data_IF_970295499037
#
_entry.id   IF_970295499037
#
_cell.length_a   1.000
_cell.length_b   1.000
_cell.length_c   1.000
_cell.angle_alpha   90.00
_cell.angle_beta   90.00
_cell.angle_gamma   90.00
#
_symmetry.space_group_name_H-M   'P 1'
#
loop_
_entity.id
_entity.type
_entity.pdbx_description
1 polymer ?
#
# COMPACT_ATOMS: atom_id res chain seq x y z
N UNK A 1 2.29 -2.17 -18.29
CA UNK A 1 2.10 -1.36 -17.71
C UNK A 1 1.16 -0.26 -18.25
N UNK A 2 0.90 -0.18 -19.00
CA UNK A 2 -0.42 1.13 -19.58
C UNK A 2 -1.77 0.90 -18.79
N UNK A 3 -2.37 -0.22 -18.84
CA UNK A 3 -3.77 -0.95 -17.84
C UNK A 3 -3.47 -0.07 -16.13
N UNK A 4 -2.22 -0.58 -15.48
CA UNK A 4 -2.07 -0.31 -14.14
C UNK A 4 -1.90 1.55 -14.61
N UNK A 5 -1.26 2.19 -14.89
CA UNK A 5 -1.74 3.84 -15.30
C UNK A 5 -2.59 3.93 -15.78
N UNK A 6 -3.63 3.70 -16.29
CA UNK A 6 -5.40 4.02 -16.88
C UNK A 6 -5.92 3.61 -15.34
N UNK A 7 -5.66 2.74 -14.31
CA UNK A 7 -6.07 3.00 -13.30
C UNK A 7 -5.66 3.56 -11.96
N UNK A 8 -4.57 3.82 -11.92
CA UNK A 8 -3.77 4.55 -11.04
C UNK A 8 -4.21 6.07 -11.24
N UNK A 9 -4.09 6.63 -12.70
CA UNK A 9 -4.89 7.59 -13.10
C UNK A 9 -5.91 8.00 -12.69
N UNK A 10 -6.76 7.28 -12.83
CA UNK A 10 -8.27 7.05 -12.35
C UNK A 10 -8.48 7.05 -10.95
N UNK A 11 -7.57 6.73 -10.09
CA UNK A 11 -7.69 6.52 -8.73
C UNK A 11 -7.43 7.68 -8.07
N UNK A 12 -6.11 8.46 -8.90
CA UNK A 12 -5.53 9.90 -8.66
C UNK A 12 -6.44 10.97 -8.76
N UNK A 13 -7.07 10.90 -9.90
CA UNK A 13 -8.27 12.11 -10.32
C UNK A 13 -9.12 12.09 -9.37
N UNK A 14 -10.36 10.51 -9.48
CA UNK A 14 -11.00 10.35 -8.47
C UNK A 14 -11.00 10.80 -6.78
N UNK A 15 -9.91 10.61 -6.44
CA UNK A 15 -9.69 10.77 -4.61
C UNK A 15 -8.56 11.96 -4.74
N UNK A 16 -8.41 12.64 -5.37
CA UNK A 16 -7.48 14.05 -5.23
C UNK A 16 -6.32 13.57 -4.88
N UNK A 17 -5.46 12.40 -5.09
CA UNK A 17 -4.50 11.80 -4.67
C UNK A 17 -3.29 13.04 -4.99
N UNK A 18 -2.90 13.30 -6.01
CA UNK A 18 -1.83 14.34 -5.72
C UNK A 18 -1.77 15.71 -6.38
N UNK A 19 -1.22 16.57 -5.82
CA UNK A 19 -1.45 18.18 -6.72
C UNK A 19 -0.07 18.68 -7.17
N UNK A 20 0.01 19.70 -7.03
CA UNK A 20 1.31 20.47 -7.94
C UNK A 20 2.32 20.57 -6.60
N UNK A 21 3.17 20.11 -6.43
CA UNK A 21 4.19 20.55 -6.02
C UNK A 21 4.17 19.73 -4.76
N UNK A 22 3.46 18.49 -4.99
CA UNK A 22 3.59 17.64 -3.53
C UNK A 22 4.97 16.44 -3.81
N UNK A 23 5.76 16.42 -2.75
CA UNK A 23 6.77 15.36 -2.54
C UNK A 23 6.43 14.25 -1.60
N UNK A 24 6.57 13.27 -3.02
CA UNK A 24 5.44 11.89 -2.13
C UNK A 24 6.71 10.74 -1.86
N UNK A 25 6.35 10.29 -0.49
CA UNK A 25 7.10 9.22 0.31
C UNK A 25 6.29 7.90 -0.17
N UNK A 26 6.67 6.98 -1.03
CA UNK A 26 6.72 5.40 -1.47
C UNK A 26 6.82 4.66 -0.43
N UNK A 27 6.31 4.21 0.14
CA UNK A 27 6.29 3.13 0.95
C UNK A 27 7.17 1.39 0.08
N UNK A 28 7.94 1.54 0.18
CA UNK A 28 8.66 0.24 -0.18
C UNK A 28 8.96 -0.77 0.55
N UNK A 29 8.50 -1.86 0.59
CA UNK A 29 8.29 -2.93 1.64
C UNK A 29 9.38 -4.55 1.06
N UNK A 30 9.43 -4.04 -0.46
CA UNK A 30 10.45 -5.05 -1.31
C UNK A 30 9.02 -5.96 -1.86
N UNK A 31 8.12 -6.36 -1.16
CA UNK A 31 7.12 -6.84 -2.21
C UNK A 31 6.59 -6.62 -3.42
N UNK A 32 5.92 -7.13 -4.25
CA UNK A 32 5.39 -6.75 -6.07
C UNK A 32 4.39 -5.23 -5.56
N UNK A 33 3.75 -5.07 -4.83
CA UNK A 33 2.47 -4.03 -5.10
C UNK A 33 3.59 -2.79 -4.38
N UNK A 34 4.16 -2.67 -3.86
CA UNK A 34 5.06 -1.77 -3.42
C UNK A 34 5.61 -1.39 -4.93
N UNK A 35 6.85 -2.23 -4.89
CA UNK A 35 7.72 -2.00 -6.17
C UNK A 35 6.90 -1.55 -7.21
N UNK A 36 5.92 -2.66 -7.25
CA UNK A 36 5.02 -2.08 -8.76
C UNK A 36 4.24 -0.37 -8.75
N UNK A 37 4.16 -0.13 -7.31
CA UNK A 37 3.29 1.23 -6.80
C UNK A 37 4.81 2.02 -7.58
N UNK A 38 5.80 1.80 -7.20
CA UNK A 38 7.04 3.33 -7.10
C UNK A 38 7.31 3.20 -9.00
N UNK A 39 7.39 2.12 -9.38
CA UNK A 39 7.65 2.09 -11.08
C UNK A 39 6.36 2.50 -11.28
N UNK A 40 4.90 2.55 -10.78
CA UNK A 40 3.94 3.17 -11.84
C UNK A 40 3.87 4.61 -11.37
N UNK A 41 4.28 5.11 -10.26
CA UNK A 41 4.29 6.56 -10.25
C UNK A 41 5.48 7.25 -10.55
N UNK A 42 6.56 6.68 -11.12
CA UNK A 42 7.83 6.82 -11.94
C UNK A 42 7.18 7.24 -12.97
N UNK A 43 6.74 6.14 -13.91
CA UNK A 43 6.67 6.47 -15.19
C UNK A 43 5.07 7.50 -15.31
N UNK A 44 3.86 7.53 -14.11
CA UNK A 44 2.87 8.75 -14.18
C UNK A 44 3.39 9.81 -14.04
N UNK A 45 4.25 10.11 -13.38
CA UNK A 45 5.32 11.18 -13.07
C UNK A 45 5.45 12.08 -14.67
N UNK A 46 5.46 11.22 -15.52
CA UNK A 46 6.67 11.99 -16.76
C UNK A 46 5.09 12.71 -17.64
N UNK A 47 3.93 12.16 -17.36
CA UNK A 47 2.28 12.66 -17.88
C UNK A 47 1.21 13.09 -16.94
N UNK A 48 1.78 13.38 -16.17
CA UNK A 48 0.96 13.66 -14.75
C UNK A 48 0.40 15.12 -15.36
N UNK A 49 -0.58 16.04 -14.62
CA UNK A 49 -0.91 17.26 -15.16
C UNK A 49 -0.39 18.14 -13.81
N UNK A 50 -0.03 17.43 -12.92
CA UNK A 50 0.72 17.81 -11.54
C UNK A 50 2.05 17.67 -11.41
N UNK A 51 2.89 18.17 -11.33
CA UNK A 51 4.99 18.15 -11.23
C UNK A 51 4.32 17.66 -9.55
N UNK A 52 5.30 16.71 -9.32
CA UNK A 52 5.17 15.91 -7.91
C UNK A 52 7.23 15.02 -8.01
N UNK A 53 7.21 15.39 -6.95
CA UNK A 53 8.35 14.95 -6.63
C UNK A 53 8.78 12.85 -5.51
N UNK A 54 9.12 12.19 -5.94
CA UNK A 54 9.40 10.69 -5.22
C UNK A 54 10.26 10.35 -4.37
N UNK A 55 10.06 10.15 -3.52
CA UNK A 55 10.96 9.52 -2.34
C UNK A 55 10.30 7.75 -2.16
N UNK A 56 12.09 6.96 -2.58
CA UNK A 56 11.53 5.35 -1.75
C UNK A 56 11.76 5.50 -0.38
N UNK A 57 11.21 4.59 0.22
CA UNK A 57 11.19 4.33 1.79
C UNK A 57 10.86 3.46 2.18
N UNK A 58 12.18 2.52 2.55
CA UNK A 58 11.68 1.39 3.27
C UNK A 58 12.16 1.65 4.71
N UNK A 59 11.11 0.76 6.06
CA UNK A 59 11.38 0.60 7.26
C UNK A 59 12.09 -0.61 7.04
N UNK A 60 13.49 -1.03 7.64
CA UNK A 60 13.83 -1.80 7.85
C UNK A 60 13.46 -2.73 9.35
N UNK A 61 12.81 -3.61 9.81
CA UNK A 61 12.50 -3.99 10.85
C UNK A 61 13.50 -4.80 11.72
N UNK A 62 14.81 -5.08 11.07
CA UNK A 62 15.90 -5.96 11.37
C UNK A 62 15.47 -7.38 11.91
N UNK A 63 14.72 -8.03 11.22
CA UNK A 63 14.57 -9.93 11.60
C UNK A 63 15.64 -10.01 11.77
N UNK A 64 16.24 -10.69 13.20
CA UNK A 64 16.90 -11.67 13.70
C UNK A 64 18.36 -11.20 13.77
N UNK A 65 17.82 -9.64 14.20
CA UNK A 65 19.43 -8.58 14.35
C UNK A 65 19.96 -8.17 13.26
N UNK A 66 19.84 -8.79 12.21
CA UNK A 66 20.23 -8.53 11.10
C UNK A 66 19.61 -7.12 9.90
N UNK A 67 20.78 -6.74 9.19
CA UNK A 67 19.51 -5.80 8.38
C UNK A 67 19.32 -6.45 7.30
N UNK A 68 18.03 -6.30 6.63
CA UNK A 68 17.66 -6.61 5.59
C UNK A 68 18.27 -6.31 4.26
N UNK A 69 18.43 -7.53 2.57
CA UNK A 69 19.23 -7.59 1.74
C UNK A 69 18.24 -6.95 0.97
N UNK A 70 18.07 -5.14 0.12
CA UNK A 70 17.13 -4.56 -0.12
C UNK A 70 17.95 -4.00 -1.82
N UNK A 71 18.93 -4.43 -1.97
CA UNK A 71 19.75 -4.35 -2.90
C UNK A 71 19.01 -4.05 -4.45
N UNK A 72 18.47 -5.26 -4.72
CA UNK A 72 17.20 -5.05 -5.74
C UNK A 72 16.60 -4.00 -5.86
N UNK A 73 16.04 -3.38 -4.75
CA UNK A 73 15.09 -2.49 -4.43
C UNK A 73 16.30 -1.18 -4.69
N UNK A 74 17.12 -0.76 -4.55
CA UNK A 74 18.47 0.16 -4.71
C UNK A 74 18.48 0.37 -6.36
N UNK A 75 18.49 -1.28 -6.96
CA UNK A 75 18.97 -0.96 -8.32
C UNK A 75 17.80 -0.59 -8.76
N UNK A 76 16.55 -0.52 -8.27
CA UNK A 76 14.98 -0.11 -9.15
C UNK A 76 14.96 1.11 -8.92
N UNK A 77 15.34 2.01 -7.65
CA UNK A 77 15.33 3.52 -7.52
C UNK A 77 16.57 3.94 -8.10
N UNK A 78 17.52 3.66 -8.37
CA UNK A 78 18.97 4.38 -9.47
C UNK A 78 18.02 4.13 -11.04
N UNK A 79 17.63 2.95 -11.56
CA UNK A 79 16.79 2.57 -12.64
C UNK A 79 15.90 4.12 -13.15
N UNK A 80 15.12 4.32 -11.68
CA UNK A 80 13.93 5.69 -11.56
C UNK A 80 14.48 6.86 -11.75
N UNK A 81 16.18 6.93 -11.17
CA UNK A 81 16.27 8.24 -10.52
C UNK A 81 15.34 8.85 -9.39
N UNK A 82 15.32 8.04 -8.78
CA UNK A 82 14.27 7.99 -7.40
C UNK A 82 15.39 8.24 -5.87
N UNK A 83 15.68 9.29 -5.57
CA UNK A 83 16.31 8.74 -3.93
C UNK A 83 15.41 7.93 -3.02
N UNK A 84 16.28 7.04 -2.59
CA UNK A 84 16.15 5.87 -1.58
C UNK A 84 16.21 5.85 -0.23
N UNK A 85 15.69 5.61 0.90
CA UNK A 85 16.03 5.69 2.23
C UNK A 85 15.80 4.17 2.77
N UNK A 86 16.80 3.88 3.74
CA UNK A 86 16.26 2.53 4.22
C UNK A 86 16.68 3.27 5.84
N UNK A 87 15.25 3.17 6.70
CA UNK A 87 14.82 3.59 7.89
C UNK A 87 15.32 2.05 8.61
N UNK A 88 16.43 2.04 9.23
CA UNK A 88 17.01 0.92 10.24
C UNK A 88 15.99 1.23 11.71
N UNK A 89 15.46 0.05 12.12
CA UNK A 89 14.88 0.02 13.59
C UNK A 89 15.30 -1.13 14.38
N UNK A 90 14.72 -1.27 15.65
CA UNK A 90 14.90 -2.22 16.46
C UNK A 90 12.82 -3.18 16.34
N UNK A 91 12.69 -2.87 15.62
CA UNK A 91 11.07 -3.22 15.44
C UNK A 91 11.05 -4.58 16.02
N UNK A 92 11.51 -5.67 14.97
CA UNK A 92 11.15 -6.87 15.37
C UNK A 92 11.83 -7.50 16.61
N UNK A 93 13.07 -6.78 17.30
CA UNK A 93 13.16 -6.80 18.70
C UNK A 93 12.20 -6.69 19.96
N UNK A 94 12.07 -5.30 19.42
CA UNK A 94 10.65 -4.63 20.53
C UNK A 94 9.62 -5.60 20.31
N UNK A 95 8.86 -6.05 19.25
CA UNK A 95 7.57 -6.87 19.24
C UNK A 95 8.04 -8.68 19.60
N UNK A 96 9.05 -8.97 19.09
CA UNK A 96 9.42 -10.45 19.22
C UNK A 96 9.83 -10.71 20.61
N UNK A 97 11.10 -10.07 20.85
CA UNK A 97 12.08 -10.15 22.06
C UNK A 97 11.68 -9.80 23.18
N UNK A 98 10.99 -8.51 23.46
CA UNK A 98 10.79 -7.57 24.25
C UNK A 98 9.21 -7.95 24.55
N UNK A 99 8.36 -7.58 23.79
CA UNK A 99 6.85 -7.67 24.45
C UNK A 99 6.26 -8.59 24.00
N UNK A 100 7.16 -9.89 23.21
CA UNK A 100 6.37 -11.49 23.48
C UNK A 100 4.94 -11.34 22.84
N UNK A 101 4.16 -10.60 22.30
CA UNK A 101 2.66 -10.54 22.05
C UNK A 101 2.44 -11.51 21.16
N UNK A 102 1.18 -11.70 21.42
CA UNK A 102 0.29 -13.08 21.04
C UNK A 102 -0.39 -12.43 19.76
N UNK A 103 -0.39 -10.95 19.72
CA UNK A 103 -0.55 -10.92 17.87
C UNK A 103 0.30 -10.31 17.71
N UNK A 104 1.87 -10.66 17.39
CA UNK A 104 2.76 -9.65 17.12
C UNK A 104 2.89 -8.75 15.38
N UNK A 105 1.94 -9.62 14.94
CA UNK A 105 1.74 -8.77 13.23
C UNK A 105 0.93 -7.05 14.04
N UNK A 106 0.06 -7.03 14.56
CA UNK A 106 -0.32 -5.87 14.85
C UNK A 106 0.41 -4.81 15.27
N UNK A 107 1.41 -5.10 16.47
CA UNK A 107 2.21 -4.34 16.87
C UNK A 107 3.33 -3.90 16.18
N UNK A 108 4.03 -4.83 15.25
CA UNK A 108 4.69 -4.51 14.29
C UNK A 108 3.90 -3.61 12.99
N UNK A 109 2.93 -3.63 12.87
CA UNK A 109 2.48 -3.10 11.71
C UNK A 109 1.81 -1.45 12.17
N UNK A 110 1.67 -1.56 13.65
CA UNK A 110 1.42 0.03 13.96
C UNK A 110 3.11 0.43 14.12
N UNK A 111 3.81 0.10 14.52
CA UNK A 111 5.60 0.70 14.36
C UNK A 111 5.71 1.00 13.60
N UNK A 112 6.24 0.12 12.38
CA UNK A 112 6.26 0.24 10.91
C UNK A 112 5.67 1.51 10.61
N UNK A 113 4.54 1.56 10.64
CA UNK A 113 3.65 2.89 10.55
C UNK A 113 3.73 4.10 10.96
N UNK A 114 4.29 3.99 12.23
CA UNK A 114 4.80 4.74 12.85
C UNK A 114 6.41 5.69 12.06
N UNK A 115 7.17 4.65 12.08
CA UNK A 115 8.65 4.96 11.39
C UNK A 115 8.67 5.54 10.40
N UNK A 116 7.43 4.83 9.49
CA UNK A 116 7.32 5.42 8.14
C UNK A 116 6.37 6.96 7.94
N UNK A 117 5.36 6.99 9.05
CA UNK A 117 5.03 8.23 9.13
C UNK A 117 6.47 9.45 9.28
N UNK A 118 7.12 9.48 10.33
CA UNK A 118 8.06 10.13 10.98
C UNK A 118 9.34 10.04 9.88
N UNK A 119 9.72 9.58 8.99
CA UNK A 119 10.57 9.13 8.23
C UNK A 119 10.19 9.72 7.10
N UNK A 120 9.07 9.74 6.84
CA UNK A 120 8.84 10.49 5.36
C UNK A 120 8.48 12.17 5.65
N UNK A 121 8.41 12.15 7.26
CA UNK A 121 8.33 13.79 7.42
C UNK A 121 9.41 14.18 7.80
N UNK A 122 10.71 13.77 8.00
CA UNK A 122 12.03 14.38 8.54
C UNK A 122 12.21 14.67 7.10
N UNK A 123 12.01 13.91 5.84
CA UNK A 123 12.80 14.14 4.68
C UNK A 123 11.77 15.17 4.24
N UNK A 124 10.82 15.65 4.73
CA UNK A 124 9.62 16.68 3.82
C UNK A 124 8.53 16.48 3.01
N UNK A 125 8.51 15.17 3.20
CA UNK A 125 7.47 14.70 2.16
C UNK A 125 6.28 14.84 3.01
N UNK A 126 5.37 15.65 2.17
CA UNK A 126 4.01 16.13 2.49
C UNK A 126 2.73 14.89 2.68
N UNK A 127 3.12 13.76 1.67
CA UNK A 127 2.40 12.98 0.97
C UNK A 127 2.83 11.17 1.58
N UNK A 128 2.82 10.50 1.49
CA UNK A 128 2.90 8.51 1.71
C UNK A 128 1.71 7.93 0.90
N UNK A 129 2.19 7.13 0.24
CA UNK A 129 1.94 6.49 -1.03
C UNK A 129 2.26 5.12 -0.74
N UNK A 130 1.06 4.37 -0.39
CA UNK A 130 0.62 3.03 0.30
C UNK A 130 0.57 1.66 -1.16
N UNK A 131 0.96 0.63 -1.62
CA UNK A 131 0.93 -0.15 -2.70
C UNK A 131 -0.61 -0.95 -2.58
N UNK A 132 -1.48 -0.40 -1.49
CA UNK A 132 -2.79 -1.34 -1.19
C UNK A 132 -3.83 -0.87 -3.01
N UNK A 133 -3.87 -2.45 -2.88
CA UNK A 133 -4.70 -2.94 -4.55
C UNK A 133 -5.89 -2.65 -3.95
N UNK A 134 -6.94 -2.96 -5.04
CA UNK A 134 -8.31 -3.39 -4.85
C UNK A 134 -8.33 -4.63 -4.00
N UNK A 135 -8.07 -5.73 -4.24
CA UNK A 135 -8.31 -6.90 -3.49
C UNK A 135 -8.19 -6.35 -1.61
N UNK A 136 -6.77 -5.68 -1.91
CA UNK A 136 -6.86 -5.01 -0.24
C UNK A 136 -7.96 -4.63 0.39
N UNK A 137 -8.64 -3.67 -0.47
CA UNK A 137 -9.98 -2.68 0.01
C UNK A 137 -11.23 -3.81 0.40
N UNK A 138 -11.34 -4.35 -0.94
CA UNK A 138 -12.23 -5.72 -0.38
C UNK A 138 -12.07 -6.79 0.65
N UNK A 139 -10.76 -7.41 0.83
CA UNK A 139 -10.42 -8.38 2.19
C UNK A 139 -10.52 -7.41 3.49
N UNK A 140 -10.07 -5.93 3.48
CA UNK A 140 -10.32 -5.00 4.68
C UNK A 140 -11.71 -5.04 4.90
N UNK A 141 -12.62 -4.89 4.09
CA UNK A 141 -13.82 -4.52 4.16
C UNK A 141 -14.62 -5.57 4.92
N UNK A 142 -14.46 -6.87 4.48
CA UNK A 142 -14.83 -8.28 4.64
C UNK A 142 -14.54 -8.82 5.73
N UNK A 143 -13.13 -8.33 6.21
CA UNK A 143 -12.27 -8.28 7.55
C UNK A 143 -12.99 -7.42 8.73
N UNK A 144 -13.49 -6.66 8.78
CA UNK A 144 -13.79 -5.64 9.62
C UNK A 144 -15.53 -6.18 9.51
N UNK A 145 -15.94 -6.53 8.57
CA UNK A 145 -17.52 -6.77 8.46
C UNK A 145 -17.91 -7.97 9.43
N UNK A 146 -16.92 -8.91 9.13
CA UNK A 146 -17.19 -10.11 9.79
C UNK A 146 -16.86 -10.65 10.92
N UNK A 147 -15.63 -9.98 11.42
CA UNK A 147 -14.39 -10.17 12.60
C UNK A 147 -14.81 -9.28 14.17
N UNK A 148 -14.95 -7.91 13.89
CA UNK A 148 -15.51 -6.30 14.35
C UNK A 148 -17.14 -6.33 13.82
N UNK A 149 -17.49 -6.75 13.34
CA UNK A 149 -19.11 -5.80 12.88
C UNK A 149 -19.32 -4.44 12.54
N UNK A 150 -17.93 -4.13 11.74
CA UNK A 150 -18.04 -2.87 11.55
C UNK A 150 -17.89 -2.57 10.01
N UNK A 151 -18.60 -2.06 10.13
CA UNK A 151 -18.96 -1.34 8.01
C UNK A 151 -17.98 -0.19 7.56
N UNK A 152 -16.77 -0.54 7.62
CA UNK A 152 -15.56 0.36 7.26
C UNK A 152 -14.26 -0.30 7.07
N UNK A 153 -13.50 0.47 6.12
CA UNK A 153 -12.19 0.00 5.32
C UNK A 153 -11.56 1.02 5.75
N UNK A 154 -9.83 1.26 5.62
CA UNK A 154 -9.07 2.63 5.42
C UNK A 154 -9.67 3.11 4.32
N UNK A 155 -9.82 4.48 4.19
CA UNK A 155 -9.97 5.25 2.61
C UNK A 155 -8.65 5.39 1.86
N UNK A 156 -9.28 6.01 0.29
CA UNK A 156 -8.03 5.88 -0.69
C UNK A 156 -7.30 7.50 -0.43
N UNK A 157 -7.97 7.98 0.51
CA UNK A 157 -7.03 8.88 0.71
C UNK A 157 -7.20 9.95 2.38
N UNK A 158 -6.46 9.96 2.78
CA UNK A 158 -6.72 10.39 4.40
C UNK A 158 -5.21 11.08 5.30
N UNK A 159 -6.29 12.15 5.18
CA UNK A 159 -4.80 12.87 6.01
C UNK A 159 -4.88 12.92 7.24
N UNK A 160 -3.46 12.86 8.21
CA UNK A 160 -3.26 12.74 9.38
C UNK A 160 -2.98 13.93 10.22
N UNK A 161 -3.50 14.44 11.18
CA UNK A 161 -3.30 15.60 11.54
C UNK A 161 -1.94 15.90 12.74
N UNK A 162 -2.16 14.47 13.18
CA UNK A 162 -0.93 14.66 14.26
C UNK A 162 0.57 14.31 13.79
N UNK A 163 0.33 14.48 12.45
CA UNK A 163 1.46 13.48 11.45
C UNK A 163 1.80 15.09 10.18
N UNK A 164 1.04 15.67 10.09
CA UNK A 164 0.46 16.28 9.03
C UNK A 164 1.07 15.93 7.67
N UNK A 165 0.74 14.65 7.69
CA UNK A 165 0.95 14.09 6.09
C UNK A 165 -0.21 13.08 5.81
N UNK A 166 -1.08 13.54 4.39
CA UNK A 166 -2.04 12.91 3.56
C UNK A 166 -1.32 11.37 2.74
N UNK A 167 -1.98 10.17 3.64
CA UNK A 167 -1.56 8.94 2.84
C UNK A 167 -2.84 8.61 1.77
N UNK A 168 -1.83 8.33 0.48
CA UNK A 168 -2.47 7.79 -0.40
C UNK A 168 -2.53 6.52 -0.88
N UNK A 169 -3.55 5.93 -2.15
CA UNK A 169 -3.07 4.37 -2.77
C UNK A 169 -3.53 4.62 -3.90
N UNK A 170 -2.82 4.66 -4.57
CA UNK A 170 -3.17 5.06 -5.64
C UNK A 170 -3.03 3.79 -6.68
N UNK A 171 -2.86 2.24 -6.57
CA UNK A 171 -3.39 1.23 -6.76
C UNK A 171 -4.79 0.78 -6.15
N UNK A 172 -5.53 1.33 -5.24
CA UNK A 172 -6.71 1.21 -4.60
C UNK A 172 -7.65 0.71 -5.68
N UNK A 173 -7.67 1.17 -7.01
CA UNK A 173 -8.39 0.71 -8.21
C UNK A 173 -7.92 -0.87 -9.07
N UNK A 174 -6.75 -1.01 -9.06
CA UNK A 174 -6.12 -2.32 -9.46
C UNK A 174 -6.06 -3.23 -8.92
N UNK A 175 -6.94 -4.36 -9.63
CA UNK A 175 -7.25 -5.65 -9.16
C UNK A 175 -6.26 -6.17 -9.06
N UNK A 176 -5.58 -7.24 -7.93
CA UNK A 176 -4.15 -8.11 -7.47
C UNK A 176 -3.45 -8.37 -8.77
N UNK A 177 -4.69 -9.60 -9.38
CA UNK A 177 -4.02 -10.44 -10.49
C UNK A 177 -3.12 -9.63 -11.81
N UNK A 178 -3.78 -8.19 -11.81
CA UNK A 178 -3.19 -7.16 -13.00
C UNK A 178 -1.81 -6.85 -12.22
N UNK A 179 -1.74 -6.48 -10.93
CA UNK A 179 -0.52 -6.00 -9.79
C UNK A 179 0.75 -7.14 -10.38
N UNK A 180 0.04 -8.76 -10.26
CA UNK A 180 0.72 -9.69 -10.37
C UNK A 180 1.32 -9.65 -11.51
N UNK A 181 0.52 -9.46 -12.64
CA UNK A 181 0.97 -9.69 -14.34
C UNK A 181 1.82 -8.86 -14.50
N UNK A 182 1.74 -7.65 -14.08
CA UNK A 182 2.24 -5.88 -14.13
C UNK A 182 3.80 -6.67 -13.96
N UNK A 183 3.98 -7.13 -12.41
CA UNK A 183 5.17 -6.87 -11.50
C UNK A 183 6.21 -8.22 -12.36
N UNK A 184 5.52 -9.05 -12.97
CA UNK A 184 6.55 -10.57 -13.60
C UNK A 184 6.96 -9.96 -14.87
N UNK A 185 5.96 -8.94 -15.71
CA UNK A 185 6.19 -8.83 -16.84
C UNK A 185 7.26 -7.31 -17.08
N UNK A 186 7.33 -7.34 -15.93
CA UNK A 186 8.16 -6.03 -15.74
C UNK A 186 9.82 -6.30 -15.07
N UNK A 187 9.50 -7.76 -14.89
CA UNK A 187 10.93 -8.41 -14.00
C UNK A 187 10.62 -7.44 -12.56
N UNK A 188 10.57 -7.31 -11.97
CA UNK A 188 10.41 -6.48 -10.76
C UNK A 188 11.04 -8.00 -9.90
N UNK A 189 11.78 -7.69 -8.86
CA UNK A 189 12.48 -8.62 -8.16
C UNK A 189 11.95 -8.14 -6.82
N UNK A 190 11.66 -9.13 -6.13
CA UNK A 190 11.12 -9.05 -4.98
C UNK A 190 12.41 -9.31 -3.48
N UNK A 191 11.81 -8.53 -2.65
CA UNK A 191 12.40 -9.17 -1.41
C UNK A 191 11.59 -10.35 -0.71
N UNK A 192 12.34 -10.79 0.01
CA UNK A 192 12.19 -12.31 0.29
C UNK A 192 12.29 -11.67 1.87
N UNK A 193 10.84 -11.88 2.49
CA UNK A 193 10.43 -11.50 3.72
C UNK A 193 11.36 -12.15 4.49
N UNK A 194 12.09 -12.13 5.93
CA UNK A 194 12.82 -12.88 6.89
C UNK A 194 11.85 -12.98 8.25
N UNK A 195 10.44 -12.50 7.89
CA UNK A 195 9.45 -12.35 9.14
C UNK A 195 9.24 -13.71 9.32
N UNK A 196 9.20 -14.42 11.07
CA UNK A 196 8.98 -15.83 11.36
C UNK A 196 7.23 -16.09 11.09
N UNK A 197 6.02 -14.75 11.25
CA UNK A 197 5.03 -14.73 11.53
C UNK A 197 4.46 -14.61 10.05
N UNK A 198 5.02 -15.11 8.88
CA UNK A 198 4.89 -14.55 7.34
C UNK A 198 3.68 -15.67 7.15
N UNK A 199 3.34 -16.59 7.75
CA UNK A 199 2.74 -17.78 7.23
C UNK A 199 0.85 -18.02 6.94
N UNK A 200 0.47 -17.29 8.55
CA UNK A 200 -0.44 -18.17 9.37
C UNK A 200 -1.40 -16.66 9.31
N UNK A 201 -2.24 -15.77 8.53
CA UNK A 201 -2.81 -14.66 8.93
C UNK A 201 -4.43 -14.91 8.93
N UNK A 202 -5.17 -14.03 9.72
CA UNK A 202 -6.48 -13.97 9.15
C UNK A 202 -6.86 -13.40 7.70
N UNK A 203 -6.37 -12.17 7.34
CA UNK A 203 -5.83 -11.58 5.75
C UNK A 203 -6.17 -13.11 4.98
N UNK A 204 -5.59 -14.47 5.58
CA UNK A 204 -4.73 -15.34 4.04
C UNK A 204 -6.59 -16.16 4.30
N UNK A 205 -6.72 -16.47 5.59
CA UNK A 205 -8.19 -17.40 5.72
C UNK A 205 -9.19 -16.12 4.12
N UNK A 206 -9.54 -15.04 4.66
CA UNK A 206 -10.81 -13.86 3.97
C UNK A 206 -10.27 -13.84 2.61
N UNK A 207 -8.90 -14.28 2.22
CA UNK A 207 -8.64 -13.98 0.76
C UNK A 207 -8.57 -15.66 -0.21
N UNK A 208 -8.50 -16.39 0.32
CA UNK A 208 -9.18 -17.60 0.56
C UNK A 208 -10.32 -17.54 0.37
N UNK A 209 -11.23 -17.72 1.07
CA UNK A 209 -12.88 -17.46 1.29
C UNK A 209 -13.79 -16.73 -0.50
N UNK A 210 -12.89 -15.45 -0.50
CA UNK A 210 -12.91 -14.46 -1.61
C UNK A 210 -12.68 -14.95 -2.48
N UNK A 211 -12.02 -15.51 -2.98
CA UNK A 211 -11.11 -16.55 -3.96
C UNK A 211 -12.23 -17.59 -4.41
N UNK A 212 -12.81 -18.39 -3.52
CA UNK A 212 -13.84 -19.18 -3.84
C UNK A 212 -14.91 -18.65 -4.12
N UNK A 213 -15.28 -17.53 -3.32
CA UNK A 213 -16.49 -17.05 -3.97
C UNK A 213 -17.00 -16.62 -5.12
N UNK A 214 -15.58 -16.15 -5.79
CA UNK A 214 -15.20 -15.33 -7.05
C UNK A 214 -15.42 -16.22 -7.92
N UNK A 215 -14.93 -17.72 -7.62
CA UNK A 215 -14.70 -18.70 -8.70
C UNK A 215 -16.45 -18.95 -8.88
N UNK A 216 -17.20 -19.42 -7.66
CA UNK A 216 -18.53 -19.83 -8.00
C UNK A 216 -19.32 -18.58 -8.25
N UNK A 217 -19.46 -17.43 -8.32
CA UNK A 217 -20.35 -16.41 -8.46
C UNK A 217 -19.09 -15.42 -8.81
N UNK A 218 -18.77 -15.40 -10.31
CA UNK A 218 -18.41 -14.45 -11.17
C UNK A 218 -18.51 -12.75 -11.05
N UNK A 219 -17.70 -11.66 -10.70
CA UNK A 219 -17.63 -10.51 -10.39
C UNK A 219 -18.33 -10.30 -8.76
N UNK A 220 -18.48 -11.50 -8.20
CA UNK A 220 -18.90 -11.16 -6.58
C UNK A 220 -18.29 -9.98 -5.52
N UNK A 221 -16.78 -9.95 -5.93
CA UNK A 221 -15.75 -8.95 -5.24
C UNK A 221 -15.67 -7.36 -6.30
N UNK A 222 -16.42 -7.43 -7.42
CA UNK A 222 -16.87 -6.21 -7.85
C UNK A 222 -18.33 -6.02 -7.27
N UNK A 223 -19.03 -6.81 -6.96
CA UNK A 223 -20.15 -6.57 -6.27
C UNK A 223 -20.03 -5.48 -4.62
N UNK A 224 -19.10 -6.46 -4.11
CA UNK A 224 -18.53 -5.99 -3.11
C UNK A 224 -18.11 -4.27 -2.99
N UNK A 225 -17.42 -4.03 -3.81
CA UNK A 225 -16.39 -2.80 -4.11
C UNK A 225 -17.46 -1.62 -4.50
N UNK A 226 -18.48 -2.12 -5.51
CA UNK A 226 -19.22 -1.45 -5.57
C UNK A 226 -20.40 -1.08 -4.60
N UNK A 227 -21.03 -1.88 -3.61
CA UNK A 227 -21.82 -1.45 -2.48
C UNK A 227 -20.79 -0.53 -2.00
N UNK A 228 -19.43 -0.70 -1.15
CA UNK A 228 -19.07 0.19 -0.65
C UNK A 228 -18.83 1.88 -1.65
N UNK A 229 -18.74 1.88 -2.32
CA UNK A 229 -18.81 3.29 -3.52
C UNK A 229 -19.91 3.56 -3.30
N UNK A 230 -20.99 2.83 -3.50
CA UNK A 230 -22.62 3.49 -3.92
C UNK A 230 -23.09 3.68 -1.99
N UNK A 231 -22.00 3.06 -0.99
CA UNK A 231 -22.99 3.56 0.40
C UNK A 231 -21.82 4.53 1.28
N UNK A 232 -20.78 5.33 0.45
CA UNK A 232 -19.33 5.79 0.28
C UNK A 232 -19.07 5.63 1.83
N UNK A 233 -18.65 4.01 1.99
CA UNK A 233 -17.99 3.56 3.23
C UNK A 233 -16.61 4.25 3.30
N UNK A 234 -16.13 4.64 4.42
CA UNK A 234 -15.04 5.28 4.68
C UNK A 234 -14.32 6.06 3.48
N UNK A 235 -15.45 6.62 3.01
CA UNK A 235 -14.59 7.76 1.94
C UNK A 235 -14.60 7.02 -0.03
N UNK A 236 -15.02 6.04 0.07
CA UNK A 236 -15.28 5.17 -1.07
C UNK A 236 -16.29 5.60 -2.48
N UNK A 237 -16.61 6.41 -1.84
CA UNK A 237 -18.33 7.09 -2.40
C UNK A 237 -17.41 7.51 -3.57
N UNK A 238 -18.59 7.97 -4.96
CA UNK A 238 -18.35 8.59 -5.99
C UNK A 238 -18.30 10.51 -5.29
N UNK A 239 -17.13 10.96 -6.03
CA UNK A 239 -17.16 12.46 -5.84
C UNK A 239 -18.76 12.74 -6.28
N UNK A 240 -19.71 13.54 -5.46
CA UNK A 240 -20.67 14.24 -6.42
C UNK A 240 -20.21 15.33 -7.36
N UNK A 241 -20.81 14.75 -8.55
CA UNK A 241 -20.63 15.37 -9.81
C UNK A 241 -20.86 17.33 -8.92
N UNK A 242 -19.41 17.86 -8.90
CA UNK A 242 -19.59 19.44 -8.59
C UNK A 242 -20.45 19.57 -9.67
N UNK A 243 -22.44 20.17 -9.02
CA UNK A 243 -22.99 20.66 -9.94
C UNK A 243 -22.57 21.93 -10.22
#
# INVERSE_FOLDING_TARGET
MQRILGLLRKAVQRYDMIQEGDRIAVAVSGGKDSLLLLKALAEYRRFSPAKYDLTAITIDPRFNDTDGDYSSVQSLCDELQISYIIETTDIAKIVFDIRKEQNPCSLCAKLRRGALHSCAKSHGCNKLALGHNNDDVIETFIMNLFRTGSISCFAPKSYLPDRDITVIRPLCLVPEKQVISAAKRSALQTVTSACPADKHTKRQETKEWLTSMERSDKGFKLRIFGAMCRGNVSGWGFPQDKA
#
